data_IF_827645720524
#
_entry.id   IF_827645720524
#
_cell.length_a   1.000
_cell.length_b   1.000
_cell.length_c   1.000
_cell.angle_alpha   90.00
_cell.angle_beta   90.00
_cell.angle_gamma   90.00
#
_symmetry.space_group_name_H-M   'P 1'
#
loop_
_entity.id
_entity.type
_entity.pdbx_description
1 polymer ?
#
# COMPACT_ATOMS: atom_id res chain seq x y z
N UNK A 1 24.22 -22.76 -50.29
CA UNK A 1 25.31 -21.74 -51.05
C UNK A 1 25.62 -20.60 -50.26
N UNK A 2 26.86 -20.09 -49.95
CA UNK A 2 27.51 -19.66 -49.85
C UNK A 2 28.38 -19.60 -50.95
N UNK A 3 29.46 -18.39 -51.47
CA UNK A 3 30.95 -18.83 -51.04
C UNK A 3 31.35 -17.36 -50.28
N UNK A 4 32.51 -17.51 -49.73
CA UNK A 4 33.43 -17.24 -48.77
C UNK A 4 34.70 -16.30 -50.46
N UNK A 5 35.34 -15.58 -49.60
CA UNK A 5 36.45 -15.03 -49.13
C UNK A 5 37.21 -14.22 -49.59
N UNK A 6 37.99 -13.02 -48.81
CA UNK A 6 39.57 -13.09 -49.19
C UNK A 6 39.87 -11.91 -47.84
N UNK A 7 41.08 -12.60 -47.62
CA UNK A 7 41.59 -11.91 -46.23
C UNK A 7 43.05 -11.48 -47.03
N UNK A 8 44.12 -10.32 -46.34
CA UNK A 8 45.32 -10.15 -46.43
C UNK A 8 45.39 -8.61 -44.91
N UNK A 9 46.30 -8.66 -43.81
CA UNK A 9 47.84 -9.17 -43.50
C UNK A 9 48.59 -8.26 -44.30
N UNK A 10 49.96 -8.24 -43.11
CA UNK A 10 50.24 -7.70 -42.22
C UNK A 10 51.56 -6.53 -42.01
N UNK A 11 52.26 -5.99 -40.73
CA UNK A 11 53.45 -5.18 -40.07
C UNK A 11 54.03 -4.73 -41.08
N UNK A 12 54.57 -3.43 -40.49
CA UNK A 12 56.08 -3.16 -40.61
C UNK A 12 56.57 -1.68 -39.96
N UNK A 13 57.08 -2.27 -38.88
CA UNK A 13 58.25 -1.10 -38.50
C UNK A 13 58.47 0.69 -38.36
N UNK A 14 58.49 1.43 -37.91
CA UNK A 14 58.96 1.58 -36.33
C UNK A 14 60.26 2.38 -36.59
N UNK A 15 60.06 3.06 -34.79
CA UNK A 15 60.98 4.15 -34.32
C UNK A 15 61.38 5.60 -34.83
N UNK A 16 61.26 6.70 -33.49
CA UNK A 16 62.45 6.64 -32.47
C UNK A 16 61.78 8.04 -31.54
N UNK A 17 62.50 7.95 -29.92
CA UNK A 17 62.74 8.28 -29.26
C UNK A 17 62.21 9.45 -28.33
N UNK A 18 61.91 9.32 -27.05
CA UNK A 18 61.80 10.70 -26.15
C UNK A 18 61.47 9.98 -24.89
N UNK A 19 62.18 9.31 -24.19
CA UNK A 19 62.74 8.83 -22.49
C UNK A 19 62.11 10.15 -21.38
N UNK A 20 61.29 9.75 -20.57
CA UNK A 20 61.33 10.21 -19.72
C UNK A 20 60.82 9.33 -18.57
N UNK A 21 61.58 8.52 -17.32
CA UNK A 21 61.13 7.74 -16.42
C UNK A 21 60.04 8.18 -15.54
N UNK A 22 59.42 6.98 -14.96
CA UNK A 22 59.10 7.18 -13.87
C UNK A 22 58.34 6.13 -13.02
N UNK A 23 59.66 4.50 -12.46
CA UNK A 23 58.65 3.95 -11.62
C UNK A 23 57.56 2.71 -11.57
N UNK A 24 57.82 1.94 -12.05
CA UNK A 24 57.24 0.69 -11.65
C UNK A 24 57.00 0.58 -10.33
N UNK A 25 55.45 0.65 -9.76
CA UNK A 25 55.07 0.01 -8.24
C UNK A 25 54.17 -1.03 -8.92
N UNK A 26 54.27 -2.74 -8.86
CA UNK A 26 53.65 -3.66 -9.32
C UNK A 26 52.27 -3.64 -8.23
N UNK A 27 51.31 -3.26 -9.20
CA UNK A 27 49.55 -3.87 -8.84
C UNK A 27 49.74 -5.45 -9.50
N UNK A 28 49.81 -6.42 -8.71
CA UNK A 28 49.35 -7.61 -8.92
C UNK A 28 47.71 -7.80 -9.12
N UNK A 29 47.86 -7.92 -10.20
CA UNK A 29 46.12 -8.46 -11.13
C UNK A 29 46.26 -9.68 -9.76
N UNK A 30 45.39 -9.62 -8.91
CA UNK A 30 44.56 -10.86 -8.33
C UNK A 30 44.10 -11.43 -9.44
N UNK A 31 43.65 -11.85 -10.43
CA UNK A 31 42.27 -12.23 -11.52
C UNK A 31 41.38 -13.40 -9.93
N UNK A 32 40.61 -11.67 -9.39
CA UNK A 32 38.95 -11.95 -9.24
C UNK A 32 38.51 -12.02 -10.22
N UNK A 33 37.91 -13.47 -10.54
CA UNK A 33 37.32 -14.53 -11.52
C UNK A 33 36.30 -13.72 -10.82
N UNK A 34 35.34 -13.00 -12.01
CA UNK A 34 33.90 -12.72 -11.73
C UNK A 34 33.13 -13.34 -11.10
N UNK A 35 32.68 -12.86 -9.68
CA UNK A 35 31.16 -13.58 -9.11
C UNK A 35 30.50 -13.96 -9.94
N UNK A 36 30.36 -14.53 -11.45
CA UNK A 36 29.10 -15.22 -11.79
C UNK A 36 28.39 -16.06 -10.97
N UNK A 37 27.57 -14.81 -9.86
CA UNK A 37 26.49 -15.89 -8.98
C UNK A 37 25.39 -16.14 -10.56
N UNK A 38 25.46 -17.47 -10.11
CA UNK A 38 24.84 -18.13 -11.25
C UNK A 38 23.30 -17.21 -10.87
N UNK A 39 22.95 -16.85 -11.96
CA UNK A 39 21.16 -16.47 -12.25
C UNK A 39 20.19 -17.40 -11.79
N UNK A 40 19.81 -17.25 -10.48
CA UNK A 40 18.79 -18.20 -10.18
C UNK A 40 17.20 -17.47 -10.44
N UNK A 41 16.68 -18.00 -11.26
CA UNK A 41 15.40 -16.99 -11.55
C UNK A 41 14.55 -17.31 -10.38
N UNK A 42 14.13 -15.86 -9.56
CA UNK A 42 13.39 -15.70 -8.57
C UNK A 42 11.88 -15.12 -9.11
N UNK A 43 11.26 -16.18 -8.19
CA UNK A 43 9.70 -15.75 -8.54
C UNK A 43 8.92 -14.83 -7.16
N UNK A 44 8.21 -14.15 -7.16
CA UNK A 44 7.28 -13.64 -5.76
C UNK A 44 6.04 -14.36 -6.01
N UNK A 45 5.89 -15.07 -4.48
CA UNK A 45 4.67 -16.09 -4.52
C UNK A 45 4.51 -15.27 -2.96
N UNK A 46 2.66 -15.36 -2.96
CA UNK A 46 1.61 -14.95 -1.98
C UNK A 46 2.24 -16.65 -0.82
N UNK A 47 2.21 -16.62 -0.16
CA UNK A 47 2.81 -17.37 1.20
C UNK A 47 1.64 -17.37 2.45
N UNK A 48 1.40 -15.96 2.60
CA UNK A 48 0.34 -16.28 3.29
C UNK A 48 -0.27 -14.80 3.41
N UNK A 49 -1.06 -14.84 4.18
CA UNK A 49 -2.61 -13.92 4.11
C UNK A 49 -3.15 -13.93 5.47
N UNK A 50 -4.02 -12.90 5.64
CA UNK A 50 -4.57 -12.23 6.76
C UNK A 50 -5.87 -11.55 6.39
N UNK A 51 -6.56 -10.74 7.11
CA UNK A 51 -7.36 -9.79 7.52
C UNK A 51 -8.25 -9.44 9.21
N UNK A 52 -8.41 -7.88 8.98
CA UNK A 52 -8.84 -8.02 10.56
C UNK A 52 -10.02 -6.61 10.11
N UNK A 53 -11.06 -6.97 10.95
CA UNK A 53 -12.17 -5.73 10.51
C UNK A 53 -12.82 -5.51 11.79
N UNK A 54 -13.18 -4.37 12.18
CA UNK A 54 -13.93 -3.77 13.56
C UNK A 54 -14.97 -4.61 14.05
N UNK A 55 -15.30 -5.03 15.00
CA UNK A 55 -16.45 -5.73 15.41
C UNK A 55 -17.70 -4.69 15.44
N UNK A 56 -17.56 -3.68 15.08
CA UNK A 56 -19.31 -2.64 15.37
C UNK A 56 -19.54 -2.93 13.57
N UNK A 57 -20.65 -2.93 13.67
CA UNK A 57 -21.39 -2.90 12.47
C UNK A 57 -22.64 -1.87 12.39
N UNK A 58 -22.66 -1.47 10.92
CA UNK A 58 -23.37 -0.17 10.87
C UNK A 58 -24.17 -1.02 9.66
N UNK A 59 -25.67 -1.18 10.20
CA UNK A 59 -26.88 -1.93 8.74
C UNK A 59 -27.29 -0.57 7.37
N UNK A 60 -28.00 -0.80 7.11
CA UNK A 60 -28.62 -0.22 6.18
C UNK A 60 -29.64 0.76 6.96
N UNK A 61 -29.90 -0.48 7.85
CA UNK A 61 -31.60 0.39 8.66
C UNK A 61 -30.82 1.48 9.54
N UNK A 62 -29.92 1.51 10.36
CA UNK A 62 -29.19 2.20 11.05
C UNK A 62 -29.21 3.02 10.46
N UNK A 63 -28.58 3.43 8.75
CA UNK A 63 -28.45 4.51 7.97
C UNK A 63 -29.84 5.36 7.51
N UNK A 64 -30.87 4.62 7.25
CA UNK A 64 -32.19 4.97 7.33
C UNK A 64 -32.40 6.13 8.57
N UNK A 65 -32.06 6.45 9.96
CA UNK A 65 -32.09 6.78 10.85
C UNK A 65 -31.42 8.40 11.03
N UNK A 66 -30.56 8.46 10.34
CA UNK A 66 -29.60 9.49 10.38
C UNK A 66 -29.31 10.50 8.76
N UNK A 67 -29.95 9.49 7.66
CA UNK A 67 -30.11 10.59 6.71
C UNK A 67 -31.39 9.80 5.61
N UNK A 68 -31.45 10.79 4.54
CA UNK A 68 -33.08 10.07 3.79
C UNK A 68 -32.57 9.18 2.84
N UNK A 69 -32.67 7.76 3.33
CA UNK A 69 -32.27 6.61 2.12
C UNK A 69 -33.30 5.44 2.86
N UNK A 70 -32.88 4.35 2.50
CA UNK A 70 -33.63 3.33 2.55
C UNK A 70 -32.39 1.83 1.98
N UNK A 71 -32.46 0.67 3.04
CA UNK A 71 -32.08 -0.35 2.32
C UNK A 71 -32.00 -0.96 0.74
N UNK A 72 -33.64 -0.60 0.30
CA UNK A 72 -34.20 -1.26 -0.64
C UNK A 72 -33.19 -0.21 -1.77
N UNK A 73 -32.74 0.98 -1.44
CA UNK A 73 -32.11 2.08 -2.39
C UNK A 73 -30.60 1.80 -2.23
N UNK A 74 -30.45 1.58 -1.05
CA UNK A 74 -29.02 1.33 -0.60
C UNK A 74 -28.22 -0.29 -2.03
N UNK A 75 -28.83 -1.14 -1.12
CA UNK A 75 -29.09 -2.41 -2.19
C UNK A 75 -29.00 -2.66 -3.41
N UNK A 76 -29.90 -2.29 -4.21
CA UNK A 76 -30.05 -1.56 -5.33
C UNK A 76 -29.18 -1.15 -6.27
N UNK A 77 -28.56 -0.26 -5.67
CA UNK A 77 -27.64 0.84 -6.10
C UNK A 77 -26.12 0.25 -5.94
N UNK A 78 -26.06 0.08 -4.80
CA UNK A 78 -24.46 -0.67 -4.29
C UNK A 78 -24.27 -1.56 -3.98
N UNK A 79 -24.80 -2.86 -3.78
CA UNK A 79 -24.71 -4.10 -3.27
C UNK A 79 -24.90 -4.16 -1.79
N UNK A 80 -24.64 -3.02 -1.37
CA UNK A 80 -24.07 -3.47 0.06
C UNK A 80 -25.36 -3.13 1.09
N UNK A 81 -24.68 -4.06 2.39
CA UNK A 81 -26.06 -4.39 2.82
C UNK A 81 -25.46 -3.77 4.34
N UNK A 82 -24.08 -3.89 4.48
CA UNK A 82 -24.05 -3.83 5.70
C UNK A 82 -22.52 -3.09 6.18
N UNK A 83 -22.06 -2.28 6.51
CA UNK A 83 -20.52 -1.45 7.20
C UNK A 83 -19.94 -2.83 8.28
N UNK A 84 -19.04 -2.37 8.36
CA UNK A 84 -17.54 -2.51 9.57
C UNK A 84 -17.01 -1.07 10.03
N UNK A 85 -16.96 -0.14 11.09
CA UNK A 85 -16.82 0.69 11.64
C UNK A 85 -15.70 0.62 13.12
N UNK A 86 -15.00 1.43 12.56
CA UNK A 86 -13.39 1.27 14.42
C UNK A 86 -14.33 2.41 14.80
N UNK A 87 -15.04 1.85 16.09
CA UNK A 87 -15.84 2.45 16.85
C UNK A 87 -15.10 2.95 18.15
N UNK A 88 -13.69 1.93 18.59
CA UNK A 88 -12.92 2.14 19.84
C UNK A 88 -11.89 2.87 19.54
N UNK A 89 -11.57 3.86 20.32
CA UNK A 89 -10.25 4.75 19.64
C UNK A 89 -8.87 3.92 19.51
N UNK A 90 -8.84 2.91 19.72
CA UNK A 90 -7.61 2.12 19.63
C UNK A 90 -7.68 1.22 18.35
N UNK A 91 -8.90 1.49 17.85
CA UNK A 91 -8.89 0.57 16.19
C UNK A 91 -8.49 1.46 15.11
N UNK A 92 -7.58 1.77 15.00
CA UNK A 92 -6.90 2.58 13.95
C UNK A 92 -6.48 1.64 12.72
N UNK A 93 -5.66 2.66 11.90
CA UNK A 93 -5.40 1.91 10.30
C UNK A 93 -3.99 1.21 10.66
N UNK A 94 -3.22 1.44 11.63
CA UNK A 94 -1.65 0.62 12.17
C UNK A 94 -2.30 -0.53 13.18
N UNK A 95 -3.82 -0.77 13.77
CA UNK A 95 -3.50 -1.49 14.60
C UNK A 95 -4.75 -2.94 14.07
N UNK A 96 -5.41 -2.44 13.06
CA UNK A 96 -6.08 -3.10 11.85
C UNK A 96 -5.16 -3.76 11.64
N UNK A 97 -4.21 -3.00 10.70
CA UNK A 97 -3.26 -3.53 9.75
C UNK A 97 -2.06 -4.50 10.54
N UNK A 98 -1.89 -4.30 11.61
CA UNK A 98 -0.86 -4.77 12.42
C UNK A 98 -1.38 -6.47 12.86
N UNK A 99 -2.78 -6.56 13.10
CA UNK A 99 -3.60 -7.66 13.32
C UNK A 99 -3.79 -8.38 12.15
N UNK A 100 -4.15 -7.69 10.67
CA UNK A 100 -4.27 -8.53 9.55
C UNK A 100 -2.56 -9.14 9.13
N UNK A 101 -1.91 -8.48 9.53
CA UNK A 101 -0.38 -8.49 9.53
C UNK A 101 0.17 -9.91 9.99
N UNK A 102 0.01 -9.98 11.26
CA UNK A 102 -0.03 -11.39 12.26
C UNK A 102 -0.71 -12.37 11.87
N UNK A 103 -1.72 -12.41 11.14
CA UNK A 103 -2.28 -13.52 10.43
C UNK A 103 -1.68 -14.43 9.38
N UNK A 104 -1.33 -13.24 8.57
CA UNK A 104 -0.52 -13.15 7.22
C UNK A 104 0.89 -14.01 7.91
N UNK A 105 1.46 -13.64 8.50
CA UNK A 105 2.78 -14.77 9.32
C UNK A 105 2.76 -15.72 9.94
N UNK A 106 1.03 -15.67 10.17
CA UNK A 106 1.12 -17.23 11.15
C UNK A 106 0.78 -17.91 9.96
N UNK A 107 -0.32 -17.87 9.17
CA UNK A 107 -0.38 -18.85 7.63
C UNK A 107 1.08 -19.12 7.14
N UNK A 108 2.11 -18.19 7.28
CA UNK A 108 3.09 -18.64 6.35
C UNK A 108 3.96 -19.26 7.01
N UNK A 109 3.87 -19.51 8.19
CA UNK A 109 4.97 -19.86 9.15
C UNK A 109 6.15 -19.15 9.49
N UNK A 110 6.28 -17.70 9.11
CA UNK A 110 7.33 -16.77 9.05
C UNK A 110 7.34 -16.08 10.86
N UNK A 111 8.52 -15.87 10.60
CA UNK A 111 8.55 -14.98 12.18
C UNK A 111 8.58 -13.39 11.66
N UNK A 112 8.68 -12.36 12.50
CA UNK A 112 8.35 -11.26 11.79
C UNK A 112 10.11 -10.58 11.60
N UNK A 113 10.85 -11.62 12.42
CA UNK A 113 12.19 -10.79 12.07
C UNK A 113 12.65 -10.91 11.01
N UNK A 114 12.36 -12.07 10.16
CA UNK A 114 12.83 -12.39 8.79
C UNK A 114 12.00 -11.84 7.63
N UNK A 115 11.28 -10.23 8.13
CA UNK A 115 10.76 -9.53 6.73
C UNK A 115 11.73 -8.53 6.73
N UNK A 116 11.45 -8.38 5.56
CA UNK A 116 12.82 -7.35 4.73
C UNK A 116 12.22 -6.36 4.46
N UNK A 117 10.84 -6.16 4.17
CA UNK A 117 10.09 -5.02 3.99
C UNK A 117 8.72 -5.37 4.51
N UNK A 118 7.99 -3.80 5.18
CA UNK A 118 6.74 -3.70 5.22
C UNK A 118 5.97 -2.46 4.42
N UNK A 119 5.51 -2.49 3.68
CA UNK A 119 4.66 -1.62 2.78
C UNK A 119 3.35 -1.72 3.23
N UNK A 120 2.73 -0.76 3.52
CA UNK A 120 1.03 -0.50 3.98
C UNK A 120 0.30 0.81 3.21
N UNK A 121 -0.52 0.12 2.15
CA UNK A 121 -1.49 1.06 1.19
C UNK A 121 -2.42 1.34 2.31
N UNK A 122 -2.54 2.80 2.03
CA UNK A 122 -3.72 3.42 3.05
C UNK A 122 -4.08 4.32 2.61
N UNK A 123 -4.96 5.05 2.89
CA UNK A 123 -6.03 6.76 2.38
C UNK A 123 -6.02 7.42 3.89
N UNK A 124 -5.98 6.25 5.01
CA UNK A 124 -6.48 7.12 6.48
C UNK A 124 -5.01 6.54 7.45
N UNK A 125 -3.63 6.93 6.93
CA UNK A 125 -3.06 6.76 8.15
C UNK A 125 -3.38 7.16 9.14
N UNK A 126 -2.45 6.61 10.13
CA UNK A 126 -2.19 6.61 11.92
C UNK A 126 -1.71 8.70 11.64
N UNK A 127 -1.03 8.75 10.85
CA UNK A 127 -0.35 10.26 11.01
C UNK A 127 0.28 10.46 9.50
N UNK A 128 0.46 11.52 8.95
CA UNK A 128 1.22 12.18 7.69
C UNK A 128 2.59 11.36 7.79
N UNK A 129 3.05 11.78 8.72
CA UNK A 129 4.56 11.04 9.16
C UNK A 129 4.76 10.96 10.74
N UNK A 130 4.95 9.94 11.29
CA UNK A 130 5.87 8.88 10.83
C UNK A 130 4.94 8.19 9.93
N UNK A 131 5.46 6.97 9.16
CA UNK A 131 4.38 6.11 7.91
C UNK A 131 3.97 5.12 8.89
N UNK A 132 2.87 4.79 8.36
CA UNK A 132 1.73 3.73 9.44
C UNK A 132 2.18 2.60 9.53
N UNK A 133 3.08 2.27 7.85
CA UNK A 133 4.06 1.11 8.10
C UNK A 133 4.93 0.82 9.22
N UNK A 134 5.89 1.94 9.67
CA UNK A 134 6.92 1.88 11.01
C UNK A 134 6.28 1.65 12.20
N UNK A 135 4.61 2.24 12.38
CA UNK A 135 4.01 1.86 13.57
C UNK A 135 4.00 -0.18 13.75
N UNK A 136 3.29 -0.29 12.10
CA UNK A 136 3.10 -1.79 12.41
C UNK A 136 4.23 -2.45 12.46
N UNK A 137 5.42 -2.23 11.74
CA UNK A 137 6.72 -2.90 12.23
C UNK A 137 7.17 -2.77 13.20
N UNK A 138 6.85 -1.94 14.42
CA UNK A 138 7.38 -1.88 15.52
C UNK A 138 6.48 -2.76 16.05
N UNK A 139 4.76 -2.57 15.78
CA UNK A 139 4.24 -3.42 16.58
C UNK A 139 3.92 -4.90 16.20
N UNK A 140 4.56 -5.43 14.94
CA UNK A 140 5.18 -6.53 14.71
C UNK A 140 6.29 -7.51 15.09
N UNK A 141 7.33 -6.23 15.78
CA UNK A 141 8.97 -6.59 15.91
C UNK A 141 9.31 -6.27 15.14
N UNK A 142 8.92 -6.65 13.65
CA UNK A 142 9.61 -6.69 12.40
C UNK A 142 11.11 -6.10 12.15
N UNK A 143 12.05 -5.84 13.43
CA UNK A 143 13.27 -5.22 13.65
C UNK A 143 14.24 -5.13 12.32
N UNK A 144 14.53 -6.39 11.09
CA UNK A 144 15.32 -6.08 10.20
C UNK A 144 14.23 -5.52 9.14
N UNK A 145 13.09 -5.18 8.97
CA UNK A 145 12.29 -4.36 7.77
C UNK A 145 12.84 -2.91 7.54
N UNK A 146 12.91 -2.73 6.30
CA UNK A 146 12.55 -1.29 6.03
C UNK A 146 10.93 -1.04 5.65
N UNK A 147 10.06 -0.04 6.00
CA UNK A 147 9.10 0.11 6.46
C UNK A 147 8.12 1.36 5.62
N UNK A 148 7.32 1.82 5.23
CA UNK A 148 7.01 2.72 4.51
C UNK A 148 5.59 2.75 3.89
N UNK A 149 4.94 3.79 3.56
CA UNK A 149 3.33 4.35 3.35
C UNK A 149 3.11 4.45 1.64
N UNK A 150 2.28 3.41 1.14
CA UNK A 150 1.79 3.85 -0.05
C UNK A 150 0.75 4.28 -0.71
N UNK A 151 0.27 5.54 -0.96
CA UNK A 151 -0.49 6.39 -1.24
C UNK A 151 -1.14 6.10 -2.77
N UNK A 152 -2.18 5.46 -2.84
CA UNK A 152 -2.60 4.92 -4.35
C UNK A 152 -4.63 4.64 -3.89
N UNK A 153 -5.24 5.13 -3.42
CA UNK A 153 -6.31 5.25 -2.75
C UNK A 153 -6.39 3.27 -2.65
N UNK A 154 -7.91 3.18 -3.40
CA UNK A 154 -8.12 1.76 -3.60
C UNK A 154 -7.41 1.40 -4.36
N UNK A 155 -6.60 1.53 -5.10
CA UNK A 155 -5.59 0.31 -5.94
C UNK A 155 -4.32 0.20 -5.50
N UNK A 156 -4.16 0.85 -4.29
CA UNK A 156 -2.74 0.68 -3.44
C UNK A 156 -2.19 -0.88 -3.20
N UNK A 157 -3.28 -1.51 -2.65
CA UNK A 157 -3.05 -2.91 -2.49
C UNK A 157 -1.69 -3.69 -3.81
N UNK A 158 -2.72 -3.46 -4.95
CA UNK A 158 -2.32 -3.93 -6.07
C UNK A 158 -0.90 -3.28 -6.26
N UNK A 159 -0.73 -1.94 -6.00
CA UNK A 159 0.82 -1.31 -6.30
C UNK A 159 1.10 -1.56 -5.55
N UNK A 160 1.34 -1.92 -4.32
CA UNK A 160 2.13 -2.95 -3.19
C UNK A 160 2.55 -4.05 -3.62
N UNK A 161 1.54 -4.82 -4.05
CA UNK A 161 2.05 -6.22 -4.90
C UNK A 161 3.07 -6.01 -5.89
N UNK A 162 2.71 -5.02 -6.88
CA UNK A 162 3.83 -4.60 -7.85
C UNK A 162 5.26 -4.44 -7.09
N UNK A 163 5.83 -3.05 -6.42
CA UNK A 163 6.33 -3.11 -5.77
C UNK A 163 7.16 -4.36 -4.40
N UNK A 164 6.47 -5.17 -4.05
CA UNK A 164 6.44 -5.84 -3.57
C UNK A 164 7.23 -7.41 -4.36
N UNK A 165 6.99 -7.42 -6.09
CA UNK A 165 7.06 -7.93 -6.91
C UNK A 165 8.72 -7.77 -7.40
N UNK A 166 9.02 -6.53 -7.41
CA UNK A 166 9.57 -5.79 -7.84
C UNK A 166 11.27 -6.06 -6.92
N UNK A 167 11.10 -5.86 -5.77
CA UNK A 167 12.03 -6.28 -4.86
C UNK A 167 12.35 -7.68 -4.66
N UNK A 168 11.50 -8.45 -5.09
CA UNK A 168 11.66 -10.17 -4.75
C UNK A 168 12.43 -10.31 -5.82
N UNK A 169 12.58 -9.73 -7.28
CA UNK A 169 12.71 -10.24 -8.25
C UNK A 169 13.95 -9.68 -9.05
N UNK A 170 14.12 -8.26 -7.94
CA UNK A 170 15.91 -7.78 -7.68
C UNK A 170 16.59 -8.08 -6.73
N UNK A 171 16.39 -9.29 -6.19
CA UNK A 171 17.02 -10.04 -4.85
C UNK A 171 16.96 -9.53 -3.70
N UNK A 172 16.64 -8.22 -3.70
CA UNK A 172 16.71 -7.21 -2.58
C UNK A 172 15.65 -7.27 -1.73
N UNK A 173 14.70 -8.12 -1.40
CA UNK A 173 13.93 -9.09 -0.39
C UNK A 173 13.87 -10.64 -0.41
N UNK A 174 13.48 -11.41 0.38
CA UNK A 174 13.46 -12.48 0.27
C UNK A 174 11.71 -12.17 0.66
N UNK A 175 11.47 -11.71 1.72
CA UNK A 175 9.95 -11.84 2.45
C UNK A 175 9.55 -10.38 2.56
N UNK A 176 8.67 -9.89 1.70
CA UNK A 176 7.59 -8.26 1.77
C UNK A 176 6.17 -8.40 1.72
N UNK A 177 5.54 -7.87 3.37
CA UNK A 177 4.70 -7.66 3.90
C UNK A 177 3.64 -6.95 2.80
N UNK A 178 3.19 -7.26 2.77
CA UNK A 178 2.34 -5.99 1.79
C UNK A 178 0.66 -5.69 2.36
N UNK A 179 0.07 -4.59 3.04
CA UNK A 179 -0.98 -4.43 3.74
C UNK A 179 -1.88 -3.43 3.23
N UNK A 180 -2.97 -3.38 3.24
CA UNK A 180 -4.43 -2.84 2.40
C UNK A 180 -4.87 -2.65 3.93
N UNK A 181 -4.96 -1.41 4.44
CA UNK A 181 -5.29 -1.07 6.14
C UNK A 181 -6.62 0.57 5.71
N UNK A 182 -7.69 0.68 6.27
CA UNK A 182 -8.29 1.68 6.28
C UNK A 182 -9.07 1.94 7.34
N UNK A 183 -9.88 3.12 7.71
CA UNK A 183 -10.33 3.45 8.68
C UNK A 183 -11.19 4.79 7.89
N UNK A 184 -11.96 4.42 7.05
CA UNK A 184 -12.44 5.74 6.06
C UNK A 184 -13.69 6.18 7.08
N UNK A 185 -14.15 4.99 7.81
CA UNK A 185 -15.32 5.93 9.16
C UNK A 185 -14.94 7.14 9.57
N UNK A 186 -13.79 7.58 9.58
CA UNK A 186 -13.38 8.87 10.32
C UNK A 186 -12.98 9.95 9.29
N UNK A 187 -13.09 9.55 8.30
CA UNK A 187 -13.28 11.13 6.96
C UNK A 187 -14.50 10.46 6.20
N UNK A 188 -15.75 9.92 6.51
CA UNK A 188 -17.05 10.09 6.03
C UNK A 188 -18.25 11.30 6.50
N UNK A 189 -18.16 11.72 6.03
CA UNK A 189 -19.66 12.50 5.83
C UNK A 189 -20.94 11.90 6.50
N UNK A 190 -20.97 11.45 7.57
CA UNK A 190 -22.46 10.77 7.88
C UNK A 190 -23.89 11.51 7.53
N UNK A 191 -23.62 12.70 7.66
CA UNK A 191 -24.73 13.83 6.93
C UNK A 191 -25.16 13.42 5.62
N UNK A 192 -23.85 13.38 4.60
CA UNK A 192 -23.97 13.02 2.63
C UNK A 192 -24.38 11.51 2.73
N UNK A 193 -25.62 11.26 2.68
CA UNK A 193 -26.03 9.96 1.81
C UNK A 193 -25.68 9.36 0.80
N UNK A 194 -24.79 10.70 -0.10
CA UNK A 194 -23.98 9.78 -1.12
C UNK A 194 -22.85 9.53 -0.84
N UNK A 195 -22.38 9.31 0.35
CA UNK A 195 -20.89 8.98 0.31
C UNK A 195 -20.70 8.20 1.45
N UNK A 196 -21.61 8.59 2.59
CA UNK A 196 -22.06 7.62 3.78
C UNK A 196 -22.54 6.34 3.93
N UNK A 197 -23.24 5.49 2.89
CA UNK A 197 -23.55 4.34 2.39
C UNK A 197 -22.78 3.41 1.91
N UNK A 198 -21.66 4.09 1.38
CA UNK A 198 -20.14 3.71 1.16
C UNK A 198 -19.44 2.41 1.22
N UNK A 199 -18.82 3.34 2.25
CA UNK A 199 -17.47 3.34 2.92
C UNK A 199 -17.74 2.41 4.22
N UNK A 200 -16.52 1.52 4.48
CA UNK A 200 -16.08 0.67 6.04
C UNK A 200 -15.15 0.82 6.10
N UNK A 201 -14.60 -0.14 6.83
CA UNK A 201 -13.30 -0.42 7.52
C UNK A 201 -12.60 -1.21 7.63
N UNK A 202 -11.52 -1.61 7.90
CA UNK A 202 -10.81 -3.17 7.80
C UNK A 202 -9.15 -2.76 7.21
N UNK A 203 -8.63 -4.39 7.52
CA UNK A 203 -7.51 -4.54 6.63
C UNK A 203 -7.52 -6.03 6.65
N UNK A 204 -6.16 -6.17 5.52
CA UNK A 204 -6.14 -7.52 4.89
C UNK A 204 -4.63 -7.29 4.81
N UNK A 205 -3.91 -8.28 4.73
CA UNK A 205 -2.79 -8.22 4.66
C UNK A 205 -2.27 -9.68 3.91
N UNK A 206 -0.73 -9.75 3.27
CA UNK A 206 -0.24 -11.30 2.47
C UNK A 206 1.15 -10.57 2.65
N UNK A 207 1.77 -11.71 3.08
CA UNK A 207 3.46 -12.34 2.50
C UNK A 207 3.63 -12.57 1.21
N UNK A 208 4.37 -11.82 0.82
CA UNK A 208 4.99 -11.93 -0.60
C UNK A 208 6.79 -12.55 -0.30
N UNK A 209 7.09 -14.04 -0.93
CA UNK A 209 8.41 -14.65 -0.30
C UNK A 209 8.87 -14.88 -1.83
N UNK A 210 10.26 -14.88 -2.26
CA UNK A 210 10.92 -15.62 -2.75
C UNK A 210 10.89 -16.74 -3.53
N UNK A 211 11.08 -17.02 -4.21
CA UNK A 211 10.28 -18.72 -4.92
C UNK A 211 11.57 -19.21 -6.21
N UNK A 212 12.26 -20.35 -5.87
CA UNK A 212 12.74 -21.06 -7.39
C UNK A 212 11.84 -21.44 -7.96
N UNK A 213 10.90 -22.08 -7.73
CA UNK A 213 9.65 -22.24 -8.03
C UNK A 213 9.10 -21.58 -8.71
N UNK A 214 8.53 -22.34 -10.44
CA UNK A 214 7.67 -21.01 -10.93
C UNK A 214 6.87 -20.70 -10.91
N UNK A 215 5.98 -19.43 -10.91
CA UNK A 215 4.55 -18.98 -10.35
C UNK A 215 4.56 -17.64 -9.67
N UNK A 216 3.29 -17.86 -9.11
CA UNK A 216 3.62 -16.01 -7.92
C UNK A 216 3.02 -15.20 -8.96
N UNK A 217 3.33 -13.62 -8.38
CA UNK A 217 3.05 -12.33 -9.55
C UNK A 217 3.57 -12.72 -10.72
N UNK A 218 2.86 -13.21 -11.83
CA UNK A 218 3.13 -13.08 -13.00
C UNK A 218 3.55 -11.59 -13.92
N UNK A 219 2.37 -11.11 -13.79
CA UNK A 219 2.38 -9.65 -14.35
C UNK A 219 1.59 -8.07 -13.33
N UNK A 220 1.77 -7.25 -13.65
CA UNK A 220 0.99 -6.21 -12.74
C UNK A 220 1.15 -5.23 -14.33
N UNK A 221 -0.01 -4.65 -14.20
CA UNK A 221 -0.17 -3.11 -15.10
C UNK A 221 -0.76 -1.97 -13.67
N UNK A 222 0.12 -1.10 -14.05
CA UNK A 222 -0.12 0.13 -13.01
C UNK A 222 -0.50 0.87 -13.81
N UNK A 223 -1.08 2.11 -13.32
CA UNK A 223 -1.99 3.54 -14.39
C UNK A 223 -2.55 4.64 -13.26
N UNK A 224 -2.34 5.68 -14.10
CA UNK A 224 -2.89 6.88 -13.24
C UNK A 224 -3.13 7.91 -14.14
N UNK A 225 -4.25 8.84 -14.30
CA UNK A 225 -4.84 9.80 -14.78
C UNK A 225 -5.23 10.86 -13.67
N UNK A 226 -3.84 11.79 -13.37
CA UNK A 226 -4.14 12.85 -12.99
C UNK A 226 -5.25 13.77 -12.82
N UNK A 227 -5.69 14.31 -13.87
CA UNK A 227 -6.52 14.93 -14.44
C UNK A 227 -7.92 14.79 -13.78
N UNK A 228 -8.51 13.82 -13.48
CA UNK A 228 -9.85 13.44 -12.81
C UNK A 228 -9.69 13.70 -11.09
N UNK A 229 -8.26 14.10 -10.59
CA UNK A 229 -8.36 14.23 -9.23
C UNK A 229 -9.50 14.94 -8.14
N UNK A 230 -10.35 16.18 -8.94
CA UNK A 230 -11.62 16.45 -8.42
C UNK A 230 -12.40 15.50 -8.07
N UNK A 231 -12.41 14.43 -8.96
CA UNK A 231 -13.73 13.55 -8.85
C UNK A 231 -13.46 12.48 -7.74
N UNK A 232 -12.87 12.48 -6.84
CA UNK A 232 -13.26 11.34 -5.79
C UNK A 232 -11.55 12.45 -4.75
N UNK A 233 -11.93 12.93 -3.93
CA UNK A 233 -10.89 13.33 -3.49
C UNK A 233 -11.46 13.64 -1.72
N UNK A 234 -10.28 14.30 -0.99
CA UNK A 234 -9.96 14.36 0.87
C UNK A 234 -9.64 16.12 0.45
N UNK A 235 -10.77 17.50 0.19
CA UNK A 235 -9.79 18.50 0.50
C UNK A 235 -9.55 19.02 0.53
N UNK A 236 -9.21 18.97 2.16
CA UNK A 236 -8.21 19.76 3.02
C UNK A 236 -7.54 18.79 4.03
N UNK A 237 -6.78 18.97 4.58
CA UNK A 237 -5.96 18.42 5.69
C UNK A 237 -4.30 17.92 5.14
N UNK A 238 -4.02 18.40 3.61
CA UNK A 238 -3.09 18.66 3.22
C UNK A 238 -2.70 19.70 2.79
N UNK A 239 -0.97 20.20 2.26
CA UNK A 239 -0.45 21.27 1.95
C UNK A 239 -1.27 22.33 1.40
N UNK A 240 -1.87 21.97 0.17
CA UNK A 240 -3.08 22.82 0.04
C UNK A 240 -3.98 23.38 0.34
N UNK A 241 -4.61 23.00 0.95
CA UNK A 241 -5.32 23.55 2.10
C UNK A 241 -5.33 22.90 3.98
N UNK A 242 -4.43 23.25 4.26
CA UNK A 242 -4.44 23.08 5.99
C UNK A 242 -4.96 22.90 6.65
N UNK A 243 -5.23 22.00 7.87
CA UNK A 243 -6.39 22.53 9.03
C UNK A 243 -6.58 24.04 9.45
N UNK A 244 -7.42 24.15 9.69
CA UNK A 244 -8.57 25.66 9.77
C UNK A 244 -9.69 25.93 10.54
N UNK A 245 -9.61 26.53 11.03
CA UNK A 245 -11.82 26.79 11.25
C UNK A 245 -12.40 26.58 10.32
N UNK A 246 -12.01 27.43 9.07
CA UNK A 246 -12.50 27.13 7.97
C UNK A 246 -12.88 26.56 7.11
N UNK A 247 -11.35 25.60 6.86
CA UNK A 247 -11.75 24.00 6.67
C UNK A 247 -12.48 22.93 7.01
N UNK A 248 -12.20 23.09 8.49
CA UNK A 248 -12.83 22.00 9.68
C UNK A 248 -14.56 22.70 9.54
N UNK A 249 -15.21 23.33 9.18
CA UNK A 249 -16.33 24.29 9.31
C UNK A 249 -17.54 23.66 7.86
N UNK A 250 -16.57 24.25 6.92
CA UNK A 250 -16.84 23.67 5.60
C UNK A 250 -16.87 22.33 5.28
N UNK A 251 -16.78 21.19 6.08
CA UNK A 251 -16.46 20.06 5.88
C UNK A 251 -15.90 20.00 4.90
N UNK A 252 -14.76 20.18 4.96
CA UNK A 252 -13.73 20.17 3.91
C UNK A 252 -12.66 18.85 3.68
N UNK A 253 -12.93 18.24 5.23
CA UNK A 253 -11.83 17.15 6.04
C UNK A 253 -12.73 15.50 5.89
N UNK A 254 -14.05 15.68 4.76
CA UNK A 254 -14.54 14.76 4.15
C UNK A 254 -14.38 14.38 3.03
N UNK A 255 -14.45 12.90 2.64
CA UNK A 255 -14.76 12.47 1.20
C UNK A 255 -15.43 13.46 0.27
N UNK A 256 -15.50 13.51 -0.73
CA UNK A 256 -16.04 14.29 -1.82
C UNK A 256 -15.85 13.35 -3.20
N UNK A 257 -16.95 13.17 -4.12
CA UNK A 257 -17.43 12.29 -4.84
C UNK A 257 -18.08 12.65 -5.95
N UNK A 258 -17.45 12.78 -7.23
CA UNK A 258 -18.86 12.74 -8.55
C UNK A 258 -18.86 10.78 -8.74
N UNK A 259 -19.60 10.29 -8.38
CA UNK A 259 -19.69 9.04 -8.04
C UNK A 259 -20.42 8.57 -10.12
N UNK A 260 -20.80 9.86 -10.57
CA UNK A 260 -20.81 9.37 -12.40
C UNK A 260 -19.79 9.26 -12.47
N UNK A 261 -18.86 10.33 -12.48
CA UNK A 261 -17.45 10.75 -13.50
C UNK A 261 -16.54 9.08 -13.08
N UNK A 262 -16.64 8.77 -11.39
CA UNK A 262 -15.90 7.78 -10.97
C UNK A 262 -16.11 6.50 -11.49
N UNK A 263 -17.64 6.08 -11.67
CA UNK A 263 -18.04 4.79 -12.17
C UNK A 263 -18.00 4.84 -13.87
N UNK A 264 -17.79 6.15 -14.54
CA UNK A 264 -17.46 5.74 -15.91
C UNK A 264 -15.71 5.29 -16.52
N UNK A 265 -15.52 6.09 -15.48
CA UNK A 265 -13.43 5.69 -15.30
C UNK A 265 -13.71 4.24 -15.47
N UNK A 266 -14.10 3.99 -13.82
CA UNK A 266 -14.12 2.31 -13.14
C UNK A 266 -14.14 1.42 -14.11
N UNK A 267 -14.75 1.44 -14.78
CA UNK A 267 -15.69 0.34 -15.56
C UNK A 267 -15.11 0.35 -16.89
N UNK A 268 -14.50 1.41 -17.28
CA UNK A 268 -13.41 1.36 -18.72
C UNK A 268 -12.29 0.65 -18.31
N UNK A 269 -11.60 1.38 -17.03
CA UNK A 269 -9.82 0.78 -17.06
C UNK A 269 -9.67 -0.60 -15.90
N UNK A 270 -10.95 -0.53 -15.38
CA UNK A 270 -11.08 -1.78 -14.62
C UNK A 270 -10.83 -3.42 -15.98
N UNK A 271 -11.76 -3.20 -17.20
CA UNK A 271 -11.88 -4.05 -18.34
C UNK A 271 -10.21 -3.91 -18.62
N UNK A 272 -9.99 -2.84 -19.01
CA UNK A 272 -8.86 -2.74 -19.86
C UNK A 272 -7.52 -3.16 -19.33
N UNK A 273 -7.46 -2.55 -17.96
CA UNK A 273 -6.17 -2.97 -17.20
C UNK A 273 -5.78 -4.72 -16.88
N UNK A 274 -6.69 -5.40 -16.96
CA UNK A 274 -7.06 -6.60 -17.01
C UNK A 274 -6.87 -7.24 -17.86
N UNK A 275 -7.53 -6.86 -19.33
CA UNK A 275 -6.95 -7.14 -20.53
C UNK A 275 -5.38 -7.06 -21.00
N UNK A 276 -4.86 -6.20 -20.31
CA UNK A 276 -3.28 -5.76 -20.75
C UNK A 276 -2.62 -6.56 -19.43
N UNK A 277 -3.15 -6.75 -18.42
CA UNK A 277 -2.33 -7.70 -17.35
C UNK A 277 -2.27 -9.34 -17.75
N UNK A 278 -3.16 -9.67 -18.36
CA UNK A 278 -3.68 -11.12 -18.91
C UNK A 278 -2.40 -11.15 -20.06
N UNK A 279 -2.48 -10.15 -20.99
CA UNK A 279 -1.49 -10.42 -22.22
C UNK A 279 -0.20 -10.23 -22.12
N UNK A 280 0.12 -9.31 -21.00
CA UNK A 280 1.60 -9.35 -20.22
C UNK A 280 1.63 -10.70 -19.38
N UNK A 281 1.00 -11.42 -18.66
CA UNK A 281 0.95 -13.10 -18.52
C UNK A 281 1.15 -14.18 -18.93
N UNK A 282 0.58 -13.84 -20.68
CA UNK A 282 0.44 -15.00 -21.52
C UNK A 282 -0.78 -15.40 -21.26
N UNK A 283 -2.10 -15.44 -21.07
CA UNK A 283 -3.29 -15.74 -20.75
C UNK A 283 -4.53 -14.88 -20.95
N UNK A 284 -5.15 -15.88 -21.33
CA UNK A 284 -6.64 -15.13 -22.02
C UNK A 284 -7.60 -15.32 -20.57
N UNK A 285 -9.06 -14.83 -20.93
CA UNK A 285 -10.26 -14.31 -19.99
C UNK A 285 -10.58 -15.83 -19.56
N UNK A 286 -10.09 -17.04 -20.75
CA UNK A 286 -11.02 -18.30 -20.72
C UNK A 286 -9.77 -19.05 -19.58
N UNK A 287 -8.45 -18.49 -19.26
CA UNK A 287 -7.84 -19.44 -18.38
C UNK A 287 -8.10 -19.01 -16.75
N UNK A 288 -8.49 -17.74 -16.55
CA UNK A 288 -8.56 -17.51 -15.16
C UNK A 288 -9.83 -18.18 -14.67
N UNK A 289 -9.23 -18.20 -13.13
CA UNK A 289 -10.13 -19.31 -12.16
C UNK A 289 -10.85 -18.67 -11.35
N UNK A 290 -10.25 -17.23 -11.01
CA UNK A 290 -10.82 -16.42 -9.73
C UNK A 290 -10.81 -14.87 -10.37
N UNK A 291 -11.50 -13.44 -10.26
CA UNK A 291 -11.02 -12.51 -10.21
C UNK A 291 -11.62 -11.95 -8.38
N UNK A 292 -10.77 -11.46 -7.84
CA UNK A 292 -10.89 -10.63 -7.08
C UNK A 292 -10.92 -9.14 -7.47
N UNK A 293 -12.07 -8.70 -7.26
CA UNK A 293 -11.92 -7.57 -7.71
C UNK A 293 -12.09 -6.34 -6.56
N UNK A 294 -11.54 -5.00 -6.36
CA UNK A 294 -11.96 -3.78 -5.53
C UNK A 294 -13.46 -3.92 -5.91
N UNK A 295 -13.71 -3.83 -4.05
CA UNK A 295 -15.26 -3.87 -3.97
C UNK A 295 -15.96 -2.40 -3.80
N UNK A 296 -16.29 -1.66 -4.65
CA UNK A 296 -16.74 -0.35 -4.57
C UNK A 296 -18.08 -0.35 -4.61
N UNK A 297 -18.56 -1.08 -6.18
CA UNK A 297 -19.81 -1.34 -6.20
C UNK A 297 -20.47 -2.37 -7.25
N UNK A 298 -21.71 -3.06 -6.80
CA UNK A 298 -21.60 -4.21 -7.23
C UNK A 298 -21.93 -3.93 -9.02
N UNK A 299 -22.67 -2.94 -9.44
CA UNK A 299 -22.23 -2.82 -10.77
C UNK A 299 -21.44 -2.16 -11.21
N UNK A 300 -20.43 -2.09 -10.77
CA UNK A 300 -19.15 -1.38 -11.93
C UNK A 300 -18.21 -3.10 -12.18
N UNK A 301 -18.84 -4.02 -11.23
CA UNK A 301 -18.02 -5.25 -11.42
C UNK A 301 -18.93 -5.95 -11.99
N UNK A 302 -19.83 -6.06 -11.88
CA UNK A 302 -21.15 -6.23 -13.24
C UNK A 302 -20.94 -5.83 -14.79
N UNK A 303 -20.50 -4.39 -14.99
CA UNK A 303 -20.02 -3.91 -16.42
C UNK A 303 -19.02 -4.22 -16.45
N UNK A 304 -17.46 -4.42 -15.91
CA UNK A 304 -16.40 -4.17 -16.39
C UNK A 304 -15.93 -6.01 -16.22
N UNK A 305 -16.27 -6.62 -15.42
CA UNK A 305 -15.83 -7.68 -15.34
C UNK A 305 -17.00 -9.02 -15.98
N UNK A 306 -18.22 -9.13 -15.69
CA UNK A 306 -19.04 -9.65 -16.45
C UNK A 306 -19.40 -9.63 -17.80
N UNK A 307 -19.29 -8.39 -17.80
CA UNK A 307 -20.13 -7.87 -19.60
C UNK A 307 -19.06 -7.79 -20.97
N UNK A 308 -18.18 -6.96 -19.83
CA UNK A 308 -16.81 -6.40 -20.73
C UNK A 308 -16.06 -7.53 -21.32
N UNK A 309 -15.27 -8.52 -20.13
CA UNK A 309 -14.23 -9.55 -19.98
C UNK A 309 -15.05 -10.65 -20.20
N UNK A 310 -16.60 -10.72 -20.15
CA UNK A 310 -17.30 -12.32 -20.15
C UNK A 310 -16.62 -13.06 -19.49
N UNK A 311 -16.25 -12.75 -18.36
CA UNK A 311 -16.22 -13.74 -16.81
C UNK A 311 -17.00 -14.16 -16.38
N UNK A 312 -17.38 -15.38 -16.30
CA UNK A 312 -18.13 -16.01 -15.35
C UNK A 312 -18.38 -15.68 -14.01
N UNK A 313 -19.74 -15.00 -13.11
CA UNK A 313 -19.54 -14.84 -12.66
C UNK A 313 -19.23 -15.44 -11.24
N UNK A 314 -19.35 -17.15 -10.74
CA UNK A 314 -18.82 -17.87 -10.19
C UNK A 314 -17.45 -18.05 -10.34
N UNK A 315 -16.84 -17.14 -11.31
CA UNK A 315 -15.11 -17.10 -10.77
C UNK A 315 -14.80 -15.68 -10.24
N UNK A 316 -16.00 -14.85 -9.98
CA UNK A 316 -16.14 -14.02 -9.51
C UNK A 316 -16.10 -13.36 -8.18
N UNK A 317 -15.18 -13.11 -6.94
CA UNK A 317 -15.07 -13.41 -5.69
C UNK A 317 -16.15 -11.48 -5.15
N UNK A 318 -17.32 -11.74 -4.11
CA UNK A 318 -17.21 -10.51 -4.19
C UNK A 318 -18.01 -10.50 -2.80
N UNK A 319 -17.67 -9.56 -1.52
CA UNK A 319 -18.17 -9.50 -0.20
C UNK A 319 -18.45 -8.37 -0.04
N UNK A 320 -18.23 -7.22 -0.83
CA UNK A 320 -19.01 -5.86 -0.79
C UNK A 320 -20.55 -5.85 0.12
N UNK A 321 -21.07 -7.15 0.08
CA UNK A 321 -22.44 -6.79 0.96
C UNK A 321 -22.05 -6.85 2.22
N UNK A 322 -21.36 -7.19 2.75
CA UNK A 322 -20.71 -7.33 4.42
C UNK A 322 -19.64 -6.38 5.07
N UNK A 323 -19.07 -5.62 3.96
CA UNK A 323 -18.16 -4.47 4.09
C UNK A 323 -18.25 -3.27 4.05
N UNK A 324 -19.32 -2.89 2.94
CA UNK A 324 -18.75 -1.83 2.19
C UNK A 324 -17.72 -1.92 1.47
N UNK A 325 -17.38 0.03 0.95
CA UNK A 325 -15.95 -0.24 0.41
C UNK A 325 -15.22 0.39 1.43
N UNK A 326 -14.19 -0.73 1.44
CA UNK A 326 -12.71 -0.70 2.40
C UNK A 326 -11.14 -0.51 1.98
N UNK A 327 -11.80 0.65 0.83
CA UNK A 327 -10.58 0.94 -0.26
C UNK A 327 -9.66 -0.22 -0.26
N UNK A 328 -8.16 0.13 0.01
CA UNK A 328 -7.16 -0.56 -0.34
C UNK A 328 -7.12 -1.87 0.61
N UNK A 329 -7.99 -1.74 1.76
CA UNK A 329 -8.29 -3.06 2.09
C UNK A 329 -9.47 -4.10 1.27
N UNK A 330 -10.00 -3.72 0.40
CA UNK A 330 -10.86 -4.58 -0.25
C UNK A 330 -10.74 -5.99 -0.82
N UNK A 331 -9.15 -5.95 -1.40
CA UNK A 331 -8.80 -7.29 -1.99
C UNK A 331 -8.37 -7.51 -1.63
N UNK A 332 -7.20 -7.84 -0.24
CA UNK A 332 -6.82 -8.69 0.43
C UNK A 332 -8.06 -9.55 1.42
N UNK A 333 -9.09 -8.48 1.97
CA UNK A 333 -10.00 -8.91 2.40
C UNK A 333 -10.84 -10.07 2.19
N UNK A 334 -11.03 -9.84 0.35
CA UNK A 334 -11.75 -10.83 -0.80
C UNK A 334 -10.72 -11.89 -0.65
N UNK A 335 -9.87 -11.65 -0.53
CA UNK A 335 -8.97 -12.76 -0.97
C UNK A 335 -8.52 -14.21 0.30
N UNK A 336 -8.71 -13.75 1.41
CA UNK A 336 -9.00 -14.07 2.72
C UNK A 336 -10.18 -14.73 2.69
N UNK A 337 -11.53 -14.32 2.82
CA UNK A 337 -12.53 -14.66 2.16
C UNK A 337 -13.16 -15.77 1.49
N UNK A 338 -12.47 -15.78 -0.14
CA UNK A 338 -12.11 -16.65 -0.92
C UNK A 338 -11.17 -17.92 -0.68
N UNK A 339 -10.32 -17.66 -0.10
CA UNK A 339 -9.73 -18.89 0.50
C UNK A 339 -10.74 -19.67 1.52
N UNK A 340 -11.28 -18.72 2.64
CA UNK A 340 -12.20 -19.38 3.75
C UNK A 340 -13.56 -20.19 2.56
N UNK A 341 -13.69 -19.75 1.62
CA UNK A 341 -14.35 -20.01 0.77
C UNK A 341 -14.16 -21.38 0.16
N UNK A 342 -12.90 -21.84 -0.11
CA UNK A 342 -12.84 -23.10 -0.56
C UNK A 342 -12.62 -22.45 -2.36
N UNK A 343 -12.86 -21.24 -3.10
CA UNK A 343 -12.86 -20.44 -4.34
C UNK A 343 -11.37 -20.83 -4.69
N UNK A 344 -10.28 -20.96 -4.12
CA UNK A 344 -9.04 -20.45 -4.16
C UNK A 344 -8.08 -22.08 -4.03
N UNK A 345 -7.05 -22.09 -4.76
CA UNK A 345 -6.54 -23.84 -5.32
C UNK A 345 -5.11 -24.02 -5.66
N UNK A 346 -4.11 -24.19 -5.38
CA UNK A 346 -2.96 -24.89 -6.05
C UNK A 346 -2.86 -24.65 -7.44
N UNK A 347 -2.48 -24.05 -8.44
CA UNK A 347 -2.36 -24.21 -9.91
C UNK A 347 -3.51 -22.89 -10.79
N UNK A 348 -4.08 -22.75 -10.07
CA UNK A 348 -5.06 -21.26 -10.06
C UNK A 348 -4.69 -20.22 -10.63
N UNK A 349 -5.37 -19.79 -12.04
CA UNK A 349 -4.77 -18.08 -12.45
C UNK A 349 -5.90 -17.00 -11.84
N UNK A 350 -5.33 -15.81 -10.94
CA UNK A 350 -5.64 -15.45 -10.34
C UNK A 350 -6.12 -13.94 -11.01
N UNK A 351 -6.44 -13.34 -11.25
CA UNK A 351 -6.98 -11.60 -11.30
C UNK A 351 -7.36 -10.84 -10.43
N UNK A 352 -5.92 -10.01 -9.45
CA UNK A 352 -6.58 -8.85 -8.47
C UNK A 352 -6.58 -7.66 -9.54
N UNK A 353 -8.06 -6.66 -9.33
CA UNK A 353 -7.99 -5.30 -10.36
C UNK A 353 -8.63 -4.47 -9.32
N UNK A 354 -7.90 -3.12 -9.23
CA UNK A 354 -8.74 -2.42 -8.43
C UNK A 354 -8.66 -0.65 -9.16
N UNK A 355 -9.69 0.41 -8.81
CA UNK A 355 -9.36 1.59 -9.39
C UNK A 355 -9.80 2.35 -7.69
N UNK A 356 -9.11 3.52 -7.69
CA UNK A 356 -9.53 4.89 -6.90
C UNK A 356 -9.09 6.12 -7.36
N UNK A 357 -9.17 6.77 -6.12
CA UNK A 357 -8.96 8.34 -6.01
C UNK A 357 -7.22 8.67 -6.69
N UNK A 358 -7.28 9.47 -7.10
CA UNK A 358 -5.92 9.96 -8.45
C UNK A 358 -6.18 10.60 -10.16
N UNK A 359 -6.98 10.22 -10.45
CA UNK A 359 -7.72 8.73 -10.70
C UNK A 359 -6.78 7.63 -11.07
N UNK A 360 -6.62 6.44 -9.91
CA UNK A 360 -5.28 5.37 -10.07
C UNK A 360 -5.97 4.03 -10.59
N UNK A 361 -5.21 3.01 -11.25
CA UNK A 361 -5.95 1.89 -11.55
C UNK A 361 -4.50 0.72 -11.38
N UNK A 362 -4.57 -0.53 -11.03
CA UNK A 362 -4.29 -1.47 -10.85
C UNK A 362 -4.66 -2.94 -11.29
N UNK A 363 -4.23 -3.76 -12.10
CA UNK A 363 -4.42 -4.90 -11.73
C UNK A 363 -3.04 -6.20 -11.92
N UNK A 364 -2.91 -7.54 -11.38
CA UNK A 364 -2.09 -8.26 -11.24
C UNK A 364 -2.92 -9.78 -11.40
N UNK A 365 -1.98 -10.19 -12.39
CA UNK A 365 -2.15 -11.99 -12.80
C UNK A 365 -1.29 -12.33 -11.90
N UNK A 366 -1.68 -13.51 -11.40
CA UNK A 366 -1.16 -14.48 -10.39
C UNK A 366 -1.61 -15.90 -10.93
N UNK A 367 -0.97 -16.79 -10.76
CA UNK A 367 -0.01 -18.19 -11.08
C UNK A 367 -0.48 -18.82 -9.49
N UNK A 368 -1.22 -18.67 -8.84
CA UNK A 368 -1.31 -19.53 -7.37
C UNK A 368 -0.92 -20.73 -7.28
N UNK A 369 0.64 -20.83 -6.83
CA UNK A 369 1.24 -22.19 -6.30
C UNK A 369 0.78 -22.68 -4.95
N UNK A 370 0.54 -21.59 -3.73
CA UNK A 370 1.21 -22.01 -2.07
C UNK A 370 -0.50 -22.50 -1.87
N UNK A 371 -0.44 -24.09 -1.07
CA UNK A 371 -1.12 -24.36 -0.61
C UNK A 371 -1.94 -23.65 0.64
N UNK A 372 -3.49 -23.62 0.24
CA UNK A 372 -4.51 -22.88 0.68
C UNK A 372 -4.86 -24.10 2.04
N UNK A 373 -4.78 -24.71 2.56
CA UNK A 373 -4.65 -25.56 3.64
C UNK A 373 -4.10 -24.88 4.70
N UNK A 374 -4.99 -24.65 5.93
CA UNK A 374 -4.40 -24.20 6.93
C UNK A 374 -3.29 -25.44 7.68
N UNK A 375 -2.33 -25.18 7.70
CA UNK A 375 -1.28 -26.30 8.41
C UNK A 375 -1.76 -26.20 10.02
N UNK A 376 -2.14 -27.03 10.71
CA UNK A 376 -2.63 -27.36 12.23
C UNK A 376 -2.37 -26.46 12.64
N UNK A 377 -2.43 -25.79 14.21
CA UNK A 377 -2.22 -24.42 14.74
C UNK A 377 -1.56 -25.72 15.66
N UNK A 378 -0.29 -26.21 16.01
CA UNK A 378 0.39 -26.49 16.99
C UNK A 378 0.19 -25.22 17.95
N UNK A 379 -0.41 -25.75 19.48
CA UNK A 379 -0.44 -24.65 20.45
C UNK A 379 0.61 -24.04 21.09
N UNK A 380 1.36 -24.26 20.84
CA UNK A 380 2.89 -24.39 21.16
C UNK A 380 3.89 -23.33 20.42
N UNK A 381 3.49 -23.52 18.88
CA UNK A 381 4.28 -22.46 17.72
C UNK A 381 3.23 -21.14 17.78
N UNK A 382 1.57 -21.44 18.40
CA UNK A 382 1.08 -20.08 18.39
C UNK A 382 1.57 -19.35 19.99
N UNK A 383 1.52 -20.55 20.95
CA UNK A 383 2.15 -19.48 22.24
C UNK A 383 3.55 -19.04 21.94
N UNK A 384 4.38 -19.20 21.37
CA UNK A 384 5.84 -19.17 20.94
C UNK A 384 5.68 -17.55 20.45
N UNK A 385 4.77 -17.47 19.25
CA UNK A 385 4.71 -16.50 18.53
C UNK A 385 3.73 -15.42 19.15
N UNK A 386 2.84 -15.36 20.36
CA UNK A 386 2.32 -14.87 21.09
C UNK A 386 3.07 -13.74 21.80
N UNK A 387 3.94 -14.71 22.47
CA UNK A 387 4.90 -14.54 23.88
C UNK A 387 6.02 -13.53 22.43
N UNK A 388 6.46 -13.45 21.23
CA UNK A 388 7.30 -12.99 20.54
C UNK A 388 6.45 -11.54 20.32
N UNK A 389 5.41 -11.55 20.34
CA UNK A 389 4.63 -10.56 20.08
C UNK A 389 4.96 -9.17 21.37
N UNK A 390 4.44 -10.36 22.24
CA UNK A 390 4.55 -9.54 23.58
C UNK A 390 6.17 -8.85 23.66
N UNK A 391 7.16 -9.86 23.82
CA UNK A 391 8.32 -9.35 23.39
C UNK A 391 8.62 -8.04 22.62
N UNK A 392 8.15 -8.47 21.76
CA UNK A 392 8.23 -6.95 20.83
C UNK A 392 7.73 -5.84 21.44
N UNK A 393 6.46 -5.71 21.80
CA UNK A 393 5.73 -4.81 22.51
C UNK A 393 6.21 -4.26 23.92
N UNK A 394 6.85 -4.93 24.59
CA UNK A 394 8.15 -5.21 25.50
C UNK A 394 9.50 -4.21 25.47
N UNK A 395 9.59 -4.85 24.45
CA UNK A 395 11.50 -4.07 23.54
C UNK A 395 10.84 -2.70 23.36
N UNK A 396 9.36 -2.09 22.45
CA UNK A 396 9.28 -1.20 22.25
C UNK A 396 8.91 0.21 23.35
N UNK A 397 8.48 -0.59 24.05
CA UNK A 397 7.82 0.30 25.57
C UNK A 397 9.81 0.15 26.60
N UNK A 398 10.37 -0.32 26.30
CA UNK A 398 11.79 -0.36 26.81
C UNK A 398 12.38 0.93 25.84
N UNK A 399 12.66 0.42 24.65
CA UNK A 399 13.52 1.50 23.77
C UNK A 399 12.66 2.89 23.89
N UNK A 400 11.27 3.23 23.58
CA UNK A 400 10.66 4.35 24.34
C UNK A 400 11.21 4.95 25.78
N UNK A 401 11.35 4.08 26.53
CA UNK A 401 11.74 4.97 28.14
C UNK A 401 13.18 5.02 28.04
N UNK A 402 13.81 4.39 27.54
CA UNK A 402 15.95 4.53 26.99
C UNK A 402 15.74 5.98 26.49
N UNK A 403 14.32 6.05 25.19
CA UNK A 403 15.18 7.24 24.60
C UNK A 403 14.72 8.58 25.32
N UNK A 404 13.14 8.28 26.56
CA UNK A 404 12.95 9.42 27.27
C UNK A 404 14.13 9.77 28.08
N UNK A 405 14.91 8.87 28.61
CA UNK A 405 16.13 8.83 29.28
C UNK A 405 16.73 9.78 28.86
N UNK A 406 17.50 9.04 27.58
CA UNK A 406 18.45 10.28 26.77
C UNK A 406 17.99 11.99 26.84
N UNK A 407 16.93 11.95 26.40
CA UNK A 407 16.12 13.32 26.43
C UNK A 407 15.82 14.26 27.58
N UNK A 408 15.83 13.50 29.21
CA UNK A 408 15.69 13.95 30.36
C UNK A 408 17.09 14.25 30.51
N UNK A 409 17.99 13.40 30.76
CA UNK A 409 19.68 13.18 31.05
C UNK A 409 20.64 14.33 30.59
N UNK A 410 20.68 15.74 31.35
CA UNK A 410 21.29 16.31 30.78
C UNK A 410 23.17 15.87 30.24
N UNK A 411 22.88 16.10 28.99
CA UNK A 411 24.19 15.66 28.14
C UNK A 411 25.57 15.96 28.70
N UNK A 412 25.85 15.37 29.36
CA UNK A 412 27.84 15.40 30.40
C UNK A 412 28.39 15.81 29.39
N UNK A 413 28.45 16.00 27.51
CA UNK A 413 29.27 16.50 26.98
C UNK A 413 28.60 17.27 26.07
N UNK A 414 27.78 18.05 26.97
CA UNK A 414 27.06 19.31 26.78
C UNK A 414 28.22 20.38 26.68
N UNK A 415 29.16 21.33 25.68
CA UNK A 415 30.67 22.40 26.05
C UNK A 415 29.75 23.31 26.78
N UNK A 416 30.04 23.87 28.08
CA UNK A 416 29.62 24.34 28.89
C UNK A 416 28.38 25.55 28.81
N UNK A 417 27.56 25.45 29.53
CA UNK A 417 26.52 26.82 29.44
C UNK A 417 27.27 27.94 30.19
N UNK A 418 28.09 28.57 29.01
CA UNK A 418 28.71 29.64 29.94
C UNK A 418 27.91 30.62 30.70
N UNK A 419 28.78 31.22 31.48
CA UNK A 419 28.04 32.16 32.56
C UNK A 419 26.85 33.22 31.86
N UNK A 420 25.82 33.77 32.40
CA UNK A 420 25.26 34.95 32.26
C UNK A 420 25.96 35.67 31.85
N UNK A 421 25.98 36.64 30.40
CA UNK A 421 26.01 37.64 30.09
C UNK A 421 23.77 38.16 29.97
N UNK A 422 23.70 38.95 30.51
CA UNK A 422 22.62 40.13 30.33
C UNK A 422 23.00 40.58 29.14
N UNK A 423 22.21 40.13 28.20
CA UNK A 423 22.02 41.09 27.08
C UNK A 423 20.94 41.87 27.22
N UNK A 424 21.15 43.38 27.33
CA UNK A 424 20.21 44.46 27.34
C UNK A 424 19.28 44.10 26.37
N UNK A 425 18.15 44.44 26.74
CA UNK A 425 16.55 44.68 25.84
C UNK A 425 17.03 46.01 24.96
N UNK A 426 17.14 45.21 23.41
CA UNK A 426 17.37 46.63 22.48
C UNK A 426 15.85 47.35 22.35
N UNK A 427 15.87 48.36 22.93
CA UNK A 427 14.65 49.42 22.83
C UNK A 427 13.62 49.38 21.62
N UNK A 428 12.43 49.65 21.80
CA UNK A 428 11.31 50.25 20.86
C UNK A 428 11.69 51.10 19.46
N UNK A 429 11.87 50.27 18.55
CA UNK A 429 11.52 51.78 17.20
C UNK A 429 10.37 51.42 16.99
N UNK A 430 9.27 52.63 16.98
CA UNK A 430 8.20 52.83 16.53
C UNK A 430 7.94 52.70 15.37
N UNK A 431 7.07 51.63 14.64
CA UNK A 431 6.38 52.02 13.52
C UNK A 431 5.76 52.79 13.21
N UNK A 432 5.92 53.61 12.09
CA UNK A 432 5.58 54.04 11.36
C UNK A 432 4.42 54.02 10.76
N UNK A 433 3.13 54.22 10.54
CA UNK A 433 1.82 54.58 10.11
C UNK A 433 2.08 54.83 8.83
N UNK A 434 0.44 53.51 7.96
CA UNK A 434 1.05 54.23 6.89
C UNK A 434 0.10 55.24 6.09
N UNK A 435 0.34 56.47 5.23
CA UNK A 435 -0.29 57.39 5.24
C UNK A 435 -1.41 57.11 3.86
N UNK A 436 -2.92 57.49 4.40
CA UNK A 436 -3.67 57.58 3.54
C UNK A 436 -4.00 58.38 2.58
N UNK A 437 -3.96 58.31 1.35
CA UNK A 437 -4.33 59.03 0.56
C UNK A 437 -5.72 58.78 0.28
N UNK A 438 -6.66 60.36 0.86
CA UNK A 438 -7.77 60.72 0.41
C UNK A 438 -7.85 60.88 -1.19
N UNK A 439 -8.23 60.16 -1.85
CA UNK A 439 -9.19 60.73 -3.16
C UNK A 439 -10.11 61.73 -2.67
N UNK A 440 -9.99 63.17 -2.68
CA UNK A 440 -11.80 64.33 -2.66
C UNK A 440 -11.66 64.09 -3.78
N UNK A 441 -13.50 64.42 -4.20
CA UNK A 441 -14.08 64.95 -5.29
C UNK A 441 -14.19 66.46 -4.72
N UNK A 442 -14.28 67.33 -6.31
CA UNK A 442 -14.99 68.29 -6.64
C UNK A 442 -14.51 69.58 -6.47
N UNK A 443 -14.75 70.96 -7.16
CA UNK A 443 -15.83 70.99 -7.87
C UNK A 443 -15.94 70.21 -9.03
#
# INVERSE_FOLDING_TARGET
MMPEAKSLSVNGLGSTNGAGEHREEGFSASEQAPVVSAYRPRYAHIVGWGYHVPSKVITNHDLEQIVDTSDEWIRSRTGIAERRVAADPKETSATLGAAAARKALEIADVPASKVDLVICATTTPEHLFPATACLIQDMLGAHHAGAFDLSAACSGFVYGLAMARGHILAGDAEYVLVIGTETLSRIVDWTDRETCILFGDGAGAVLVAASEVPGGIMAVDLGSDGSGGGNLILPAGGSAMPASLETVSSGQHYIKMDGKAVFRFATRVMAASTRKVLERAGYTTDDIDLVVPHQANIRIIQNSVLNQLKIPAEKVFVNLEKYGNTSTASIPIALCEAIEAGKLKPGNKVVFVGFGAGLTWASCAIDWRTPVEKPEADWWKNTRRQATYSAAAARSMWRRAVRWVYEVLPDPEAPGRGEGHKEKEPAETPMREPASERIKDKP
#
